data_IF_028025414485
#
_entry.id   IF_028025414485
#
_cell.length_a   1.000
_cell.length_b   1.000
_cell.length_c   1.000
_cell.angle_alpha   90.00
_cell.angle_beta   90.00
_cell.angle_gamma   90.00
#
_symmetry.space_group_name_H-M   'P 1'
#
loop_
_entity.id
_entity.type
_entity.pdbx_description
1 polymer ?
#
# COMPACT_ATOMS: atom_id res chain seq x y z
N UNK A 1 21.08 1.63 23.95
CA UNK A 1 19.88 1.83 24.36
C UNK A 1 19.35 0.08 24.60
N UNK A 2 19.24 0.13 26.00
CA UNK A 2 18.39 -1.63 25.99
C UNK A 2 16.92 -0.86 26.20
N UNK A 3 16.36 -1.89 25.94
CA UNK A 3 14.84 -1.61 26.01
C UNK A 3 14.52 -2.75 24.69
N UNK A 4 12.92 -3.36 24.82
CA UNK A 4 12.46 -3.92 23.86
C UNK A 4 11.37 -2.59 23.07
N UNK A 5 11.17 -2.54 21.97
CA UNK A 5 10.07 -2.18 21.18
C UNK A 5 9.11 -2.99 20.35
N UNK A 6 7.95 -2.21 20.59
CA UNK A 6 6.55 -3.03 20.12
C UNK A 6 5.91 -2.14 18.46
N UNK A 7 5.82 -2.68 17.41
CA UNK A 7 5.46 -1.55 16.33
C UNK A 7 4.38 -2.29 15.70
N UNK A 8 3.12 -1.64 16.26
CA UNK A 8 1.96 -1.87 15.50
C UNK A 8 1.61 -1.00 13.93
N UNK A 9 1.43 -1.68 13.04
CA UNK A 9 0.79 -0.96 11.26
C UNK A 9 -0.91 -0.51 10.97
N UNK A 10 -0.85 0.12 10.67
CA UNK A 10 -2.10 0.64 10.68
C UNK A 10 -2.16 1.35 9.31
N UNK A 11 -2.33 0.51 8.00
CA UNK A 11 -2.21 1.07 6.61
C UNK A 11 -2.04 0.61 5.96
N UNK A 12 -1.15 1.24 4.85
CA UNK A 12 -1.03 0.22 3.38
C UNK A 12 0.39 0.06 3.21
N UNK A 13 1.04 -0.54 2.04
CA UNK A 13 2.13 -1.12 2.05
C UNK A 13 3.38 -0.32 2.23
N UNK A 14 3.53 1.37 2.15
CA UNK A 14 4.55 2.01 2.50
C UNK A 14 4.53 2.52 3.85
N UNK A 15 3.63 1.94 4.70
CA UNK A 15 3.38 1.87 6.03
C UNK A 15 4.11 0.76 6.78
N UNK A 16 3.97 0.09 5.90
CA UNK A 16 4.48 -1.65 6.37
C UNK A 16 6.15 -1.47 6.03
N UNK A 17 6.83 -0.56 5.29
CA UNK A 17 7.64 -0.67 4.94
C UNK A 17 8.69 0.64 5.97
N UNK A 18 7.75 1.55 6.57
CA UNK A 18 7.97 2.88 7.36
C UNK A 18 8.64 1.45 8.10
N UNK A 19 7.51 0.49 8.98
CA UNK A 19 7.66 0.22 9.98
C UNK A 19 8.73 -0.71 10.07
N UNK A 20 9.21 -1.55 9.24
CA UNK A 20 10.98 -2.03 8.69
C UNK A 20 11.84 -1.25 8.79
N UNK A 21 11.73 -0.09 8.29
CA UNK A 21 12.89 1.24 8.44
C UNK A 21 12.25 1.31 9.82
N UNK A 22 11.29 1.96 10.23
CA UNK A 22 11.75 2.32 11.88
C UNK A 22 12.03 0.84 13.03
N UNK A 23 11.75 -0.26 12.47
CA UNK A 23 12.63 -1.31 13.32
C UNK A 23 13.81 -1.64 12.94
N UNK A 24 14.09 -1.38 12.04
CA UNK A 24 16.09 -1.64 11.50
C UNK A 24 17.16 -0.32 12.54
N UNK A 25 16.32 0.61 12.16
CA UNK A 25 16.89 1.73 13.05
C UNK A 25 16.64 2.00 14.45
N UNK A 26 15.99 1.54 15.21
CA UNK A 26 15.36 0.88 16.28
C UNK A 26 16.49 0.04 16.93
N UNK A 27 16.96 -1.38 16.19
CA UNK A 27 17.66 -2.26 16.55
C UNK A 27 18.78 -1.61 16.32
N UNK A 28 18.97 -0.87 14.79
CA UNK A 28 20.57 -0.21 15.44
C UNK A 28 21.01 0.38 16.23
N UNK A 29 20.13 1.03 17.15
CA UNK A 29 20.27 2.21 18.26
C UNK A 29 20.33 1.13 19.45
N UNK A 30 20.10 -0.13 19.24
CA UNK A 30 20.91 -1.44 20.44
C UNK A 30 19.17 -1.57 20.94
N UNK A 31 18.27 -1.66 20.34
CA UNK A 31 16.99 -2.07 21.32
C UNK A 31 16.46 -3.24 20.38
N UNK A 32 15.70 -4.12 21.17
CA UNK A 32 14.99 -5.53 20.84
C UNK A 32 13.64 -5.60 20.38
N UNK A 33 13.01 -6.39 19.28
CA UNK A 33 11.81 -6.76 19.06
C UNK A 33 11.33 -6.90 20.19
N UNK A 34 9.97 -6.70 20.81
CA UNK A 34 9.43 -7.55 21.32
C UNK A 34 8.44 -8.55 20.98
N UNK A 35 8.43 -9.48 21.60
CA UNK A 35 7.22 -10.71 20.94
C UNK A 35 5.95 -10.26 20.96
N UNK A 36 5.49 -9.04 21.91
CA UNK A 36 3.85 -8.81 22.40
C UNK A 36 4.18 -7.44 22.68
N UNK A 37 3.03 -6.90 22.93
CA UNK A 37 2.61 -5.12 23.50
C UNK A 37 3.12 -4.70 24.48
N UNK A 38 2.47 -6.37 25.91
CA UNK A 38 3.15 -6.37 26.96
C UNK A 38 4.37 -6.10 27.21
N UNK A 39 5.63 -7.01 26.57
CA UNK A 39 6.78 -6.66 26.62
C UNK A 39 7.68 -5.53 26.57
N UNK A 40 7.10 -4.64 25.38
CA UNK A 40 7.94 -3.57 25.01
C UNK A 40 7.93 -2.73 26.10
N UNK A 41 8.99 -1.67 25.98
CA UNK A 41 9.44 -0.30 26.36
C UNK A 41 9.40 0.45 25.48
N UNK A 42 9.00 0.57 24.58
CA UNK A 42 8.57 1.30 23.53
C UNK A 42 7.15 0.66 22.67
N UNK A 43 6.18 1.49 22.43
CA UNK A 43 5.27 1.01 21.01
C UNK A 43 5.34 2.48 20.56
N UNK A 44 5.25 1.55 19.07
CA UNK A 44 5.15 2.54 17.81
C UNK A 44 3.86 2.28 17.40
N UNK A 45 2.88 3.35 17.01
CA UNK A 45 1.79 2.64 16.34
C UNK A 45 2.03 3.84 15.06
N UNK A 46 2.58 2.82 13.95
CA UNK A 46 2.71 3.73 12.32
C UNK A 46 1.57 3.80 11.93
N UNK A 47 0.58 4.87 11.50
CA UNK A 47 -0.41 5.08 11.35
C UNK A 47 -0.54 5.64 9.83
N UNK A 48 -1.77 5.37 8.81
CA UNK A 48 -2.20 5.95 7.89
C UNK A 48 -3.50 7.31 7.86
N UNK A 49 -3.37 7.67 7.22
CA UNK A 49 -4.17 9.35 6.97
C UNK A 49 -5.89 8.85 6.00
N UNK A 50 -5.57 8.36 5.05
CA UNK A 50 -5.99 7.51 4.21
C UNK A 50 -7.55 7.12 3.95
N UNK A 51 -7.53 5.83 4.78
CA UNK A 51 -8.98 5.27 5.39
C UNK A 51 -9.50 5.47 6.99
N UNK A 52 -10.12 5.83 6.75
CA UNK A 52 -11.06 6.58 7.84
C UNK A 52 -10.95 5.44 9.55
N UNK A 53 -11.51 4.42 8.60
CA UNK A 53 -11.44 2.66 9.64
C UNK A 53 -9.91 2.85 10.37
N UNK A 54 -8.89 3.22 9.09
CA UNK A 54 -7.64 3.12 10.17
C UNK A 54 -7.16 4.05 11.03
N UNK A 55 -8.00 5.12 11.10
CA UNK A 55 -7.64 6.39 11.93
C UNK A 55 -8.60 5.80 13.55
N UNK A 56 -9.76 5.60 13.05
CA UNK A 56 -10.68 4.94 14.24
C UNK A 56 -9.63 3.59 15.24
N UNK A 57 -9.27 2.58 14.47
CA UNK A 57 -8.62 1.67 14.81
C UNK A 57 -7.49 2.29 15.86
N UNK A 58 -6.33 3.01 15.60
CA UNK A 58 -5.49 3.54 15.99
C UNK A 58 -6.33 4.74 17.22
N UNK A 59 -7.11 5.05 17.43
CA UNK A 59 -7.74 5.65 18.60
C UNK A 59 -8.46 4.78 19.54
N UNK A 60 -9.23 3.41 18.61
CA UNK A 60 -9.19 2.52 19.74
C UNK A 60 -8.03 1.66 20.61
N UNK A 61 -7.12 1.45 19.66
CA UNK A 61 -5.74 1.24 20.15
C UNK A 61 -5.12 2.33 21.07
N UNK A 62 -5.31 3.34 21.16
CA UNK A 62 -4.51 4.22 22.15
C UNK A 62 -5.05 3.98 23.51
N UNK A 63 -6.27 3.48 23.55
CA UNK A 63 -7.69 3.31 24.21
C UNK A 63 -7.29 2.35 25.18
N UNK A 64 -6.54 0.95 24.45
CA UNK A 64 -6.04 0.04 25.53
C UNK A 64 -5.13 0.60 26.00
N UNK A 65 -3.93 0.72 25.26
CA UNK A 65 -2.82 1.24 25.49
C UNK A 65 -2.63 1.94 26.91
N UNK A 66 -3.46 2.64 27.00
CA UNK A 66 -3.61 3.98 28.24
C UNK A 66 -3.27 3.00 29.31
N UNK A 67 -4.30 1.68 29.37
CA UNK A 67 -4.20 1.16 30.40
C UNK A 67 -2.62 0.71 31.25
N UNK A 68 -2.22 0.26 29.52
CA UNK A 68 -0.76 -0.11 30.25
C UNK A 68 0.14 0.95 30.77
N UNK A 69 -0.33 2.18 29.97
CA UNK A 69 0.87 3.49 30.34
C UNK A 69 0.61 3.79 31.55
N UNK A 70 -0.90 3.36 32.04
CA UNK A 70 -1.31 3.97 33.45
C UNK A 70 -0.26 3.12 34.49
N UNK A 71 -0.22 1.85 34.50
CA UNK A 71 0.92 1.08 35.05
C UNK A 71 1.85 1.22 35.26
N UNK A 72 2.62 1.48 34.09
CA UNK A 72 3.78 1.26 33.56
C UNK A 72 4.16 3.00 33.11
N UNK A 73 4.41 3.39 34.06
CA UNK A 73 5.34 5.61 33.52
C UNK A 73 5.84 5.56 32.79
N UNK A 74 6.94 5.09 33.13
CA UNK A 74 8.21 4.78 32.09
C UNK A 74 7.92 4.01 30.85
N UNK A 75 6.87 3.52 30.00
CA UNK A 75 6.76 3.05 28.91
C UNK A 75 6.35 4.06 27.54
N UNK A 76 7.26 4.17 26.71
CA UNK A 76 7.07 5.21 25.76
C UNK A 76 5.84 4.81 24.67
N UNK A 77 5.47 5.65 24.23
CA UNK A 77 4.02 5.75 23.18
C UNK A 77 4.06 7.00 22.64
N UNK A 78 4.40 6.32 21.18
CA UNK A 78 5.13 6.93 19.56
C UNK A 78 3.80 6.63 18.83
N UNK A 79 3.25 7.83 18.03
CA UNK A 79 2.02 8.01 16.70
C UNK A 79 2.86 8.11 16.14
N UNK A 80 3.36 7.91 14.71
CA UNK A 80 4.03 8.20 13.56
C UNK A 80 2.73 7.68 12.23
N UNK A 81 3.75 8.53 11.27
CA UNK A 81 3.57 8.37 10.02
C UNK A 81 2.67 9.40 9.65
N UNK A 82 1.83 8.91 8.55
CA UNK A 82 0.80 9.37 7.59
C UNK A 82 -0.20 10.43 8.41
N UNK A 83 -1.15 9.90 9.45
CA UNK A 83 -2.06 10.46 10.35
C UNK A 83 -1.23 11.03 11.37
N UNK A 84 -0.10 11.14 11.96
CA UNK A 84 0.39 11.68 12.72
C UNK A 84 0.95 13.18 12.35
N UNK A 85 1.60 13.34 10.93
CA UNK A 85 1.76 14.32 10.28
C UNK A 85 0.40 15.23 9.88
N UNK A 86 -0.63 14.42 9.13
CA UNK A 86 -1.80 15.36 9.35
C UNK A 86 -2.27 15.73 10.30
N UNK A 87 -2.67 14.87 11.20
CA UNK A 87 -3.61 15.65 12.36
C UNK A 87 -2.65 16.18 13.43
N UNK A 88 -1.76 16.07 13.63
CA UNK A 88 -0.05 16.79 14.09
C UNK A 88 -0.52 17.14 15.24
N UNK A 89 -0.13 17.89 16.30
CA UNK A 89 -0.65 18.50 17.59
C UNK A 89 -2.11 18.02 18.05
N UNK A 90 -2.86 17.80 17.30
CA UNK A 90 -4.12 17.42 17.89
C UNK A 90 -4.46 15.97 18.40
N UNK A 91 -3.72 15.52 18.33
CA UNK A 91 -3.22 13.93 18.61
C UNK A 91 -2.67 13.88 19.90
N UNK A 92 -1.64 15.20 20.51
CA UNK A 92 -1.74 15.43 21.80
C UNK A 92 -2.75 15.71 22.59
N UNK A 93 -3.53 16.57 21.74
CA UNK A 93 -5.05 16.94 22.87
C UNK A 93 -6.10 16.13 23.15
N UNK A 94 -6.01 15.34 22.05
CA UNK A 94 -6.84 13.74 22.23
C UNK A 94 -6.28 12.69 22.78
N UNK A 95 -5.23 12.76 23.15
CA UNK A 95 -3.88 11.56 23.61
C UNK A 95 -3.17 11.94 24.77
N UNK A 96 -2.99 12.60 25.55
CA UNK A 96 -2.41 13.37 26.44
C UNK A 96 -0.90 12.41 26.57
N UNK A 97 -1.15 11.39 26.87
CA UNK A 97 -0.04 10.60 27.10
C UNK A 97 1.04 10.05 26.42
N UNK A 98 0.80 10.19 24.73
CA UNK A 98 1.92 10.07 24.40
C UNK A 98 2.90 10.42 24.34
N UNK A 99 3.79 10.27 24.12
CA UNK A 99 5.42 10.67 24.43
C UNK A 99 6.38 11.11 23.54
N UNK A 100 5.62 10.36 21.99
CA UNK A 100 6.39 10.96 20.70
C UNK A 100 5.56 10.78 19.53
N UNK A 101 5.60 11.58 18.56
CA UNK A 101 4.63 12.20 17.50
C UNK A 101 5.55 12.56 16.45
N UNK A 102 5.73 12.04 15.25
CA UNK A 102 6.51 11.79 14.11
C UNK A 102 6.13 11.61 12.85
N UNK A 103 6.67 12.63 11.51
CA UNK A 103 6.12 12.21 10.24
C UNK A 103 6.34 11.04 9.46
N UNK A 104 6.23 10.05 8.29
CA UNK A 104 6.60 9.65 7.78
C UNK A 104 7.99 9.47 7.68
N UNK A 105 8.79 10.83 7.20
CA UNK A 105 9.95 11.10 6.73
C UNK A 105 11.28 11.03 7.78
N UNK A 106 10.36 10.66 8.91
CA UNK A 106 11.47 10.27 10.21
C UNK A 106 12.13 9.21 10.82
N UNK A 107 11.47 8.53 10.40
CA UNK A 107 11.51 7.01 10.19
C UNK A 107 13.45 6.37 10.38
N UNK A 108 14.03 7.10 9.79
CA UNK A 108 15.73 7.02 9.91
C UNK A 108 15.83 7.47 11.02
N UNK A 109 15.24 8.06 12.19
CA UNK A 109 16.05 9.01 13.33
C UNK A 109 15.16 8.52 14.09
N UNK A 110 14.21 7.41 14.30
CA UNK A 110 13.34 7.10 15.32
C UNK A 110 13.69 6.82 16.98
N UNK A 111 14.99 6.03 16.40
CA UNK A 111 16.14 5.92 17.91
C UNK A 111 16.36 7.18 18.57
N UNK A 112 16.29 8.34 17.95
CA UNK A 112 16.80 9.78 18.26
C UNK A 112 15.99 10.20 19.16
N UNK A 113 14.86 9.54 18.52
CA UNK A 113 13.33 10.43 19.14
C UNK A 113 12.69 9.77 20.38
N UNK A 114 13.03 8.40 20.55
CA UNK A 114 12.76 7.55 21.63
C UNK A 114 13.50 7.97 22.67
N UNK A 115 15.18 8.47 22.42
CA UNK A 115 15.76 8.80 23.54
C UNK A 115 15.73 10.34 24.43
N UNK A 116 15.20 11.33 23.01
CA UNK A 116 14.12 12.56 23.64
C UNK A 116 13.23 11.93 24.33
N UNK A 117 12.46 11.28 24.34
CA UNK A 117 11.26 10.82 24.67
C UNK A 117 11.43 10.62 26.22
N UNK A 118 12.56 9.66 26.11
CA UNK A 118 13.39 9.29 27.82
C UNK A 118 13.86 10.11 28.34
N UNK A 119 14.15 11.33 28.27
CA UNK A 119 14.71 12.32 28.53
C UNK A 119 13.86 13.38 28.80
N UNK A 120 12.75 13.60 28.51
CA UNK A 120 11.98 15.08 28.79
C UNK A 120 10.94 14.66 29.28
N UNK A 121 10.40 15.49 30.24
CA UNK A 121 8.98 15.60 30.78
C UNK A 121 7.71 16.09 29.45
N UNK A 122 8.62 16.61 28.39
CA UNK A 122 6.98 17.34 27.27
C UNK A 122 7.63 15.66 26.01
N UNK A 123 6.27 15.66 25.09
CA UNK A 123 6.61 15.08 23.78
C UNK A 123 7.38 15.26 22.84
N UNK A 124 8.37 14.30 22.39
CA UNK A 124 8.93 14.30 21.61
C UNK A 124 8.43 14.55 20.14
N UNK A 125 8.85 15.51 19.61
CA UNK A 125 7.23 15.74 18.48
C UNK A 125 8.89 16.25 17.23
N UNK A 126 8.28 15.94 16.01
CA UNK A 126 9.23 15.84 14.39
C UNK A 126 7.94 15.39 13.50
N UNK A 127 7.81 16.70 12.81
CA UNK A 127 6.62 16.80 11.90
C UNK A 127 6.94 17.92 11.11
N UNK A 128 8.60 17.71 10.80
CA UNK A 128 8.90 19.00 9.54
C UNK A 128 9.40 17.84 8.43
N UNK A 129 8.46 18.68 7.16
CA UNK A 129 8.85 17.82 6.16
C UNK A 129 9.98 19.14 5.46
N UNK A 130 11.18 18.42 5.29
CA UNK A 130 12.20 18.85 4.82
C UNK A 130 12.31 19.13 3.37
N UNK A 131 12.72 20.53 3.02
CA UNK A 131 12.76 20.57 1.55
C UNK A 131 13.94 19.79 1.22
N UNK A 132 14.95 19.47 1.65
CA UNK A 132 16.15 18.64 1.04
C UNK A 132 16.59 17.56 2.22
N UNK A 133 15.05 16.93 2.28
CA UNK A 133 15.14 15.43 2.97
C UNK A 133 16.53 14.59 2.40
N UNK A 134 16.77 13.68 4.09
CA UNK A 134 17.61 12.35 3.95
C UNK A 134 17.04 11.95 2.84
N UNK A 135 18.21 10.96 2.02
CA UNK A 135 18.08 10.46 1.04
C UNK A 135 17.36 9.18 1.46
N UNK A 136 16.13 8.97 0.31
CA UNK A 136 15.71 7.82 0.18
C UNK A 136 16.31 6.54 1.06
N UNK A 137 17.60 6.18 0.34
CA UNK A 137 18.09 4.89 0.70
C UNK A 137 18.42 4.75 2.27
N UNK A 138 18.22 3.78 3.15
CA UNK A 138 17.85 3.45 4.49
C UNK A 138 18.89 2.43 4.72
N UNK A 139 19.72 2.74 5.59
CA UNK A 139 20.66 1.68 5.94
C UNK A 139 20.29 0.44 6.58
N UNK A 140 19.14 0.52 7.61
CA UNK A 140 18.79 -0.50 8.43
C UNK A 140 17.37 -0.38 8.17
N UNK A 141 17.23 -2.23 7.60
CA UNK A 141 15.54 -2.37 7.86
C UNK A 141 15.47 -3.28 7.92
N UNK A 142 14.68 -3.88 8.92
CA UNK A 142 14.44 -4.82 9.64
C UNK A 142 13.28 -5.65 8.77
N UNK A 143 13.64 -6.32 8.36
CA UNK A 143 12.15 -7.04 6.79
C UNK A 143 11.66 -8.24 7.50
N UNK A 144 10.33 -8.39 7.54
CA UNK A 144 9.19 -9.19 7.95
C UNK A 144 9.35 -10.51 7.75
N UNK A 145 9.54 -10.40 6.07
CA UNK A 145 9.45 -11.38 5.10
C UNK A 145 10.70 -11.66 4.52
N UNK A 146 11.35 -13.20 4.27
CA UNK A 146 12.07 -13.42 3.85
C UNK A 146 12.74 -13.71 2.53
N UNK A 147 11.59 -13.53 1.60
CA UNK A 147 11.47 -13.94 0.58
C UNK A 147 10.62 -12.47 -0.13
N UNK A 148 10.35 -11.63 0.39
CA UNK A 148 9.26 -10.13 -0.42
C UNK A 148 10.10 -9.49 0.30
N UNK A 149 10.46 -8.28 -0.54
CA UNK A 149 10.73 -7.58 -0.11
C UNK A 149 10.34 -5.73 -0.40
N UNK A 150 9.67 -4.93 0.10
CA UNK A 150 9.58 -3.46 -0.23
C UNK A 150 10.59 -2.96 -0.75
N UNK A 151 10.25 -2.04 -1.99
CA UNK A 151 11.23 -1.12 -2.24
C UNK A 151 10.96 0.40 -2.33
N UNK A 152 11.06 1.02 -1.80
CA UNK A 152 10.95 2.77 -1.94
C UNK A 152 11.46 3.11 -3.53
N UNK A 153 10.88 3.69 -4.40
CA UNK A 153 11.61 4.14 -5.49
C UNK A 153 11.49 5.61 -5.76
N UNK A 154 10.13 5.82 -5.33
CA UNK A 154 9.91 7.36 -4.75
C UNK A 154 9.09 7.64 -3.71
N UNK A 155 9.02 8.99 -3.36
CA UNK A 155 8.31 9.47 -1.99
C UNK A 155 7.29 10.61 -2.44
N UNK A 156 6.14 11.03 -1.99
CA UNK A 156 5.68 12.35 -2.10
C UNK A 156 4.93 12.13 -3.40
N UNK A 157 4.03 13.20 -3.94
CA UNK A 157 3.12 13.03 -5.36
C UNK A 157 2.88 14.42 -5.57
N UNK A 158 3.22 14.93 -6.81
CA UNK A 158 2.87 16.03 -7.21
C UNK A 158 1.46 16.52 -7.72
N UNK A 159 0.32 15.42 -7.85
CA UNK A 159 -0.68 15.22 -8.18
C UNK A 159 -1.78 16.47 -7.36
N UNK A 160 -2.41 16.88 -7.58
CA UNK A 160 -3.55 18.01 -6.79
C UNK A 160 -4.90 17.06 -6.50
N UNK A 161 -4.81 16.07 -7.01
CA UNK A 161 -6.57 15.23 -7.00
C UNK A 161 -6.94 16.41 -5.16
N UNK A 162 -8.09 16.38 -5.57
CA UNK A 162 -9.47 17.59 -4.53
C UNK A 162 -9.53 16.30 -3.19
N UNK A 163 -9.25 14.95 -2.94
CA UNK A 163 -9.38 14.81 -1.83
C UNK A 163 -8.46 14.06 -1.33
N UNK A 164 -7.27 14.22 -2.06
CA UNK A 164 -5.74 13.49 -1.85
C UNK A 164 -5.25 14.13 -0.60
N UNK A 165 -4.63 13.63 0.59
CA UNK A 165 -3.47 14.13 1.93
C UNK A 165 -2.24 13.81 1.44
N UNK A 166 -1.94 13.13 0.42
CA UNK A 166 -0.73 12.57 -0.28
C UNK A 166 0.59 13.72 0.17
N UNK A 167 0.49 14.81 -0.59
CA UNK A 167 1.12 16.11 -0.99
C UNK A 167 1.16 16.80 0.68
N UNK A 168 0.19 16.53 1.62
CA UNK A 168 -0.33 17.54 2.95
C UNK A 168 1.11 16.07 3.91
N UNK A 169 1.22 15.00 3.61
CA UNK A 169 1.96 13.96 4.51
C UNK A 169 3.30 13.10 3.90
N UNK A 170 3.21 13.23 3.19
CA UNK A 170 4.47 13.03 2.29
C UNK A 170 5.46 14.19 1.43
N UNK A 171 4.87 14.79 0.99
CA UNK A 171 5.06 15.93 0.21
C UNK A 171 5.16 15.72 -1.11
N UNK A 172 6.11 16.87 -1.97
CA UNK A 172 6.34 17.07 -3.44
C UNK A 172 6.90 15.09 -3.74
N UNK A 173 7.11 14.28 -4.64
CA UNK A 173 7.41 14.19 -5.62
C UNK A 173 8.94 14.17 -5.73
N UNK A 174 9.71 12.76 -4.84
CA UNK A 174 10.93 12.94 -5.38
C UNK A 174 11.32 11.20 -5.20
N UNK A 175 12.11 11.05 -6.29
CA UNK A 175 12.49 9.57 -6.89
C UNK A 175 14.04 9.53 -6.54
N UNK A 176 14.33 8.11 -6.17
CA UNK A 176 15.14 7.58 -5.71
C UNK A 176 16.09 7.11 -7.27
N UNK A 177 17.80 7.81 -7.29
CA UNK A 177 18.58 6.91 -8.46
C UNK A 177 18.74 5.34 -8.84
N UNK A 178 18.30 5.13 -9.66
CA UNK A 178 18.06 4.11 -10.34
C UNK A 178 19.31 2.87 -9.95
N UNK A 179 20.26 3.31 -9.80
CA UNK A 179 21.45 2.50 -9.62
C UNK A 179 21.29 2.01 -8.12
N UNK A 180 21.14 3.24 -7.24
CA UNK A 180 20.48 2.95 -5.95
C UNK A 180 19.73 1.72 -5.58
N UNK A 181 18.40 1.87 -6.56
CA UNK A 181 17.61 1.02 -6.47
C UNK A 181 17.87 -0.77 -6.92
N UNK A 182 18.71 -0.84 -8.07
CA UNK A 182 19.16 -1.73 -8.22
C UNK A 182 19.84 -2.14 -7.96
N UNK A 183 21.19 -1.28 -7.26
CA UNK A 183 22.07 -2.23 -6.01
C UNK A 183 21.55 -3.13 -4.68
N UNK A 184 20.30 -2.11 -3.90
CA UNK A 184 19.34 -2.88 -3.32
C UNK A 184 18.97 -4.61 -3.68
N UNK A 185 18.19 -4.03 -5.08
CA UNK A 185 17.47 -5.54 -5.41
C UNK A 185 18.56 -6.52 -5.66
N UNK A 186 19.93 -5.97 -6.11
CA UNK A 186 21.14 -7.51 -6.11
C UNK A 186 21.14 -7.86 -4.91
N UNK A 187 21.30 -6.88 -3.99
CA UNK A 187 21.83 -7.29 -2.75
C UNK A 187 20.61 -7.80 -1.81
N UNK A 188 19.70 -7.90 -1.83
CA UNK A 188 18.16 -8.83 -1.61
C UNK A 188 17.92 -10.15 -2.20
N UNK A 189 18.45 -10.14 -3.60
CA UNK A 189 19.06 -11.55 -3.93
C UNK A 189 19.58 -12.19 -3.83
N UNK A 190 20.75 -11.87 -3.83
CA UNK A 190 22.59 -12.46 -3.09
C UNK A 190 21.80 -13.13 -1.70
N UNK A 191 20.59 -12.21 -0.81
CA UNK A 191 20.33 -12.52 0.50
C UNK A 191 19.08 -13.80 0.54
N UNK A 192 18.59 -14.31 -0.91
CA UNK A 192 17.19 -15.29 -1.07
C UNK A 192 16.42 -14.60 -1.68
N UNK A 193 16.01 -13.45 -1.35
CA UNK A 193 14.63 -12.55 -1.79
C UNK A 193 14.68 -13.11 -3.24
N UNK A 194 13.75 -13.45 -3.40
CA UNK A 194 12.99 -13.72 -5.13
C UNK A 194 11.71 -12.42 -5.61
N UNK A 195 10.50 -12.33 -4.61
CA UNK A 195 10.07 -11.01 -5.35
C UNK A 195 10.23 -10.00 -4.50
N UNK A 196 10.28 -8.62 -5.61
CA UNK A 196 10.19 -7.28 -5.09
C UNK A 196 8.96 -6.05 -5.34
N UNK A 197 8.79 -6.00 -4.60
CA UNK A 197 7.30 -4.51 -4.26
C UNK A 197 7.61 -3.18 -4.55
N UNK A 198 8.02 -2.69 -5.73
CA UNK A 198 8.45 -1.12 -6.19
C UNK A 198 7.82 -0.34 -5.98
N UNK A 199 7.48 0.56 -4.39
CA UNK A 199 6.64 1.30 -4.12
C UNK A 199 6.36 2.75 -4.17
N UNK A 200 5.65 3.65 -4.26
CA UNK A 200 5.49 5.01 -4.28
C UNK A 200 3.85 5.27 -4.60
N UNK A 201 3.45 6.75 -4.64
CA UNK A 201 2.38 7.34 -4.66
C UNK A 201 2.38 7.42 -6.07
N UNK A 202 2.71 7.69 -7.09
CA UNK A 202 2.52 7.32 -8.21
C UNK A 202 3.86 7.06 -8.98
N UNK A 203 3.93 5.23 -8.68
CA UNK A 203 5.18 5.21 -9.08
C UNK A 203 5.94 5.04 -10.97
N UNK A 204 4.64 4.93 -11.55
CA UNK A 204 4.68 4.82 -12.74
C UNK A 204 4.85 6.61 -13.35
N UNK A 205 4.90 7.18 -12.73
CA UNK A 205 5.61 8.99 -12.87
C UNK A 205 7.01 8.95 -12.34
N UNK A 206 7.69 7.50 -11.77
CA UNK A 206 8.94 7.61 -11.85
C UNK A 206 10.20 8.20 -12.60
N UNK A 207 10.72 8.86 -12.89
CA UNK A 207 11.80 9.21 -13.66
C UNK A 207 13.62 9.34 -12.36
N UNK A 208 14.39 8.46 -13.12
CA UNK A 208 15.62 8.08 -12.58
C UNK A 208 16.31 9.92 -12.58
N UNK A 209 16.37 10.37 -11.06
CA UNK A 209 17.42 11.94 -11.24
C UNK A 209 18.57 11.69 -11.53
N UNK A 210 19.38 10.62 -12.40
CA UNK A 210 20.86 10.62 -12.14
C UNK A 210 20.67 10.94 -13.57
N UNK A 211 21.99 10.80 -14.26
CA UNK A 211 22.56 10.96 -15.89
C UNK A 211 22.14 10.14 -16.67
N UNK A 212 21.35 8.64 -16.21
CA UNK A 212 21.23 7.63 -16.95
C UNK A 212 19.30 7.61 -17.07
N UNK A 213 18.59 8.52 -16.55
CA UNK A 213 17.25 9.16 -17.05
C UNK A 213 16.53 7.77 -17.32
N UNK A 214 16.33 7.23 -16.41
CA UNK A 214 15.53 5.59 -17.21
C UNK A 214 13.98 6.24 -16.33
N UNK A 215 12.99 6.18 -16.86
CA UNK A 215 11.85 5.99 -16.97
C UNK A 215 11.53 4.57 -15.86
N UNK A 216 10.31 4.59 -15.82
CA UNK A 216 9.84 3.89 -14.70
C UNK A 216 9.66 1.80 -15.30
N UNK A 217 9.35 2.24 -17.24
CA UNK A 217 9.05 1.32 -17.62
C UNK A 217 11.04 0.54 -17.56
N UNK A 218 11.70 1.50 -18.38
CA UNK A 218 13.26 1.50 -18.09
C UNK A 218 13.43 0.98 -17.17
N UNK A 219 13.27 1.18 -16.03
CA UNK A 219 13.75 0.69 -14.09
C UNK A 219 13.50 -0.79 -14.35
N UNK A 220 12.01 -1.07 -14.49
CA UNK A 220 11.46 -2.13 -14.77
C UNK A 220 12.25 -3.62 -15.60
N UNK A 221 12.66 -3.05 -16.66
CA UNK A 221 13.57 -3.80 -17.82
C UNK A 221 14.95 -4.02 -16.68
N UNK A 222 15.49 -3.32 -16.23
CA UNK A 222 16.88 -3.19 -15.54
C UNK A 222 16.65 -4.65 -14.53
N UNK A 223 15.24 -4.32 -13.50
CA UNK A 223 15.34 -5.00 -12.49
C UNK A 223 14.76 -6.42 -12.94
N UNK A 224 14.52 -6.25 -14.32
CA UNK A 224 13.90 -7.88 -14.87
C UNK A 224 15.37 -8.47 -15.08
N UNK A 225 16.36 -8.33 -15.43
CA UNK A 225 17.39 -8.70 -16.19
C UNK A 225 18.43 -9.09 -14.77
N UNK A 226 17.71 -9.04 -13.17
CA UNK A 226 18.40 -9.76 -12.45
C UNK A 226 18.23 -11.16 -12.48
N UNK A 227 19.40 -12.14 -12.50
CA UNK A 227 19.35 -13.72 -12.35
C UNK A 227 19.25 -13.92 -10.79
N UNK A 228 18.49 -14.87 -10.87
CA UNK A 228 17.38 -14.82 -9.34
C UNK A 228 15.76 -14.24 -8.96
N UNK A 229 15.81 -13.08 -9.16
CA UNK A 229 14.62 -12.60 -8.90
C UNK A 229 13.69 -13.27 -9.86
N UNK A 230 12.64 -13.38 -9.29
CA UNK A 230 11.31 -14.21 -10.25
C UNK A 230 9.82 -13.54 -10.06
N UNK A 231 9.87 -12.32 -9.63
CA UNK A 231 8.89 -11.59 -9.64
C UNK A 231 9.16 -10.09 -8.98
N UNK A 232 8.65 -9.27 -9.93
CA UNK A 232 8.40 -8.00 -9.32
C UNK A 232 6.74 -7.78 -9.53
N UNK A 233 6.65 -6.62 -8.25
CA UNK A 233 5.12 -6.36 -8.12
C UNK A 233 5.70 -4.28 -8.27
N UNK A 234 4.55 -3.61 -8.75
CA UNK A 234 4.59 -2.33 -8.31
C UNK A 234 2.84 -1.95 -7.83
N UNK A 235 3.04 -0.75 -6.77
CA UNK A 235 1.64 -0.22 -6.67
C UNK A 235 1.50 1.22 -7.02
N UNK A 236 -0.16 1.48 -6.61
CA UNK A 236 -0.36 2.77 -7.18
C UNK A 236 0.20 3.68 -8.30
N UNK A 237 0.01 3.00 -9.67
CA UNK A 237 0.37 3.39 -11.21
C UNK A 237 -0.82 4.54 -11.46
N UNK A 238 -0.65 5.50 -11.83
CA UNK A 238 -1.51 6.27 -12.26
C UNK A 238 -2.02 6.68 -13.65
N UNK A 239 -3.61 6.25 -14.50
CA UNK A 239 -3.61 6.29 -15.30
C UNK A 239 -3.33 6.92 -16.49
N UNK A 240 -3.07 8.26 -16.35
CA UNK A 240 -2.33 9.42 -17.40
C UNK A 240 -0.72 8.52 -17.65
N UNK A 241 -0.14 8.33 -17.05
CA UNK A 241 1.34 7.63 -16.62
C UNK A 241 1.27 6.49 -17.18
N UNK A 242 0.59 5.48 -17.68
CA UNK A 242 0.17 4.22 -17.82
C UNK A 242 0.89 4.38 -19.83
N UNK A 243 2.02 4.07 -19.85
CA UNK A 243 2.54 4.45 -21.39
C UNK A 243 2.66 2.91 -21.88
N UNK A 244 2.86 2.74 -23.45
CA UNK A 244 2.64 1.86 -24.09
C UNK A 244 4.00 0.67 -23.44
N UNK A 245 5.34 1.75 -23.57
CA UNK A 245 6.21 1.16 -23.23
C UNK A 245 6.02 -0.08 -21.44
N UNK A 246 5.19 0.20 -20.96
CA UNK A 246 5.60 -0.10 -19.50
C UNK A 246 4.12 -1.53 -20.03
N UNK A 247 3.34 -0.84 -20.87
CA UNK A 247 2.63 -2.32 -21.03
C UNK A 247 3.59 -3.36 -22.02
N UNK A 248 4.59 -3.13 -22.57
CA UNK A 248 5.35 -4.08 -23.61
C UNK A 248 6.54 -4.55 -22.31
N UNK A 249 6.95 -3.63 -21.71
CA UNK A 249 7.76 -4.08 -20.17
C UNK A 249 6.81 -5.58 -19.38
N UNK A 250 5.40 -5.06 -19.36
CA UNK A 250 5.07 -6.15 -18.43
C UNK A 250 4.59 -7.26 -19.49
N UNK A 251 4.20 -7.40 -20.70
CA UNK A 251 4.46 -8.45 -21.81
C UNK A 251 5.91 -9.27 -21.92
N UNK A 252 6.68 -8.07 -22.03
CA UNK A 252 8.21 -9.21 -22.56
C UNK A 252 8.87 -10.15 -21.36
N UNK A 253 9.04 -9.34 -20.41
CA UNK A 253 9.37 -9.79 -19.20
C UNK A 253 8.77 -10.34 -17.89
N UNK A 254 8.80 -12.14 -18.00
CA UNK A 254 7.49 -12.70 -16.94
C UNK A 254 7.76 -12.27 -15.78
N UNK A 255 9.05 -11.82 -15.39
CA UNK A 255 9.50 -11.57 -13.83
C UNK A 255 8.18 -9.73 -13.46
N UNK A 256 7.98 -9.32 -14.21
CA UNK A 256 7.36 -8.07 -14.05
C UNK A 256 5.79 -9.04 -13.66
N UNK A 257 5.41 -9.05 -13.26
CA UNK A 257 3.58 -9.70 -12.58
C UNK A 257 2.72 -8.93 -13.62
N UNK A 258 1.57 -9.53 -13.88
CA UNK A 258 0.97 -9.77 -14.91
C UNK A 258 -0.26 -8.84 -13.93
N UNK A 259 -0.52 -7.70 -12.77
CA UNK A 259 -0.92 -7.38 -12.07
C UNK A 259 -1.22 -5.67 -12.34
N UNK A 260 -2.00 -5.00 -12.58
CA UNK A 260 -1.81 -3.30 -12.55
C UNK A 260 -3.47 -3.04 -11.69
N UNK A 261 -2.82 -1.89 -10.47
CA UNK A 261 -3.44 -1.69 -9.89
C UNK A 261 -3.78 -0.16 -10.43
N UNK A 262 -4.80 0.02 -11.20
CA UNK A 262 -5.15 1.44 -11.88
C UNK A 262 -6.17 1.81 -11.32
N UNK A 263 -5.86 3.19 -10.31
CA UNK A 263 -7.60 3.44 -9.38
C UNK A 263 -7.99 4.66 -10.37
N UNK A 264 -9.33 4.21 -10.42
CA UNK A 264 -10.04 5.60 -11.35
C UNK A 264 -10.95 6.34 -10.70
N UNK A 265 -11.08 6.29 -9.71
CA UNK A 265 -11.56 6.70 -8.30
C UNK A 265 -13.39 7.14 -8.69
N UNK A 266 -13.91 7.64 -9.97
CA UNK A 266 -15.06 7.84 -10.30
C UNK A 266 -15.22 7.03 -12.01
N UNK A 267 -16.64 6.89 -12.33
CA UNK A 267 -17.19 6.40 -13.69
C UNK A 267 -17.61 7.37 -14.25
N UNK A 268 -17.87 8.67 -13.44
CA UNK A 268 -18.31 9.71 -14.25
C UNK A 268 -17.17 10.72 -14.19
N UNK A 269 -17.26 11.46 -15.88
CA UNK A 269 -16.04 12.63 -15.95
C UNK A 269 -16.81 13.77 -15.50
N UNK A 270 -17.80 14.41 -14.86
CA UNK A 270 -17.88 14.98 -14.20
C UNK A 270 -17.47 14.91 -12.63
N UNK A 271 -17.55 14.02 -12.03
CA UNK A 271 -17.26 12.75 -11.01
C UNK A 271 -15.56 13.43 -10.80
N UNK A 272 -14.71 13.24 -12.27
CA UNK A 272 -13.46 13.21 -12.08
C UNK A 272 -12.93 14.21 -12.43
N UNK A 273 -13.63 14.86 -13.22
CA UNK A 273 -13.15 16.54 -12.63
C UNK A 273 -13.51 17.09 -11.87
N UNK A 274 -13.81 17.15 -10.83
CA UNK A 274 -14.17 17.98 -9.44
C UNK A 274 -13.20 17.30 -8.80
N UNK A 275 -12.95 15.88 -8.77
CA UNK A 275 -11.64 15.26 -7.91
C UNK A 275 -10.22 15.61 -8.56
N UNK A 276 -10.06 16.07 -9.75
CA UNK A 276 -9.01 16.82 -10.84
C UNK A 276 -8.32 15.57 -10.77
N UNK A 277 -8.83 14.54 -11.47
CA UNK A 277 -7.99 13.33 -11.98
C UNK A 277 -7.14 13.81 -13.15
N UNK A 278 -7.77 14.87 -13.82
CA UNK A 278 -7.23 15.29 -15.25
C UNK A 278 -7.22 14.14 -16.17
N UNK A 279 -7.95 13.28 -16.19
CA UNK A 279 -8.26 12.14 -17.20
C UNK A 279 -10.02 11.99 -17.08
N UNK A 280 -10.72 11.80 -18.42
CA UNK A 280 -11.97 11.76 -18.58
C UNK A 280 -12.53 9.63 -18.77
N UNK A 281 -13.67 9.45 -18.37
CA UNK A 281 -14.10 8.37 -18.53
C UNK A 281 -13.38 7.40 -19.59
N UNK A 282 -14.03 8.41 -21.25
CA UNK A 282 -13.45 7.50 -22.47
C UNK A 282 -12.22 7.66 -22.23
N UNK A 283 -10.85 8.05 -21.92
CA UNK A 283 -9.60 8.45 -21.91
C UNK A 283 -8.85 7.24 -20.99
N UNK A 284 -9.90 7.21 -19.96
CA UNK A 284 -9.55 5.74 -18.60
C UNK A 284 -9.89 4.57 -19.48
N UNK A 285 -10.96 4.46 -19.95
CA UNK A 285 -11.65 3.41 -20.79
C UNK A 285 -10.63 3.18 -22.36
N UNK A 286 -9.74 3.80 -22.86
CA UNK A 286 -8.89 4.07 -23.40
C UNK A 286 -7.99 3.29 -23.20
N UNK A 287 -7.63 3.50 -21.82
CA UNK A 287 -5.85 3.28 -21.31
C UNK A 287 -6.41 1.60 -20.75
N UNK A 288 -7.30 1.31 -20.36
CA UNK A 288 -7.75 -0.13 -20.27
C UNK A 288 -8.20 -0.89 -21.47
N UNK A 289 -8.45 -0.42 -22.28
CA UNK A 289 -8.80 -1.38 -23.71
C UNK A 289 -6.73 -1.30 -24.53
N UNK A 290 -6.22 -0.97 -24.47
CA UNK A 290 -4.43 -0.92 -24.45
C UNK A 290 -3.97 -1.75 -23.91
N UNK A 291 -4.37 -2.07 -22.75
CA UNK A 291 -4.09 -3.15 -21.46
C UNK A 291 -4.67 -4.63 -21.85
N UNK A 292 -5.82 -4.49 -21.82
CA UNK A 292 -6.68 -5.52 -22.22
C UNK A 292 -6.49 -6.19 -23.76
N UNK A 293 -5.53 -5.85 -24.99
CA UNK A 293 -4.79 -6.06 -25.98
C UNK A 293 -3.56 -6.82 -25.94
N UNK A 294 -3.41 -6.80 -24.75
CA UNK A 294 -1.47 -6.96 -24.38
C UNK A 294 -1.62 -8.64 -24.58
N UNK A 295 -0.93 -9.14 -25.32
CA UNK A 295 -0.80 -10.52 -25.68
C UNK A 295 -0.81 -11.66 -24.73
N UNK A 296 -0.01 -11.16 -23.20
CA UNK A 296 -0.34 -12.02 -21.92
C UNK A 296 -1.38 -11.01 -21.01
N UNK A 297 -2.46 -11.72 -20.60
CA UNK A 297 -3.61 -11.24 -20.44
C UNK A 297 -2.71 -10.61 -18.41
N UNK A 298 -3.17 -9.45 -18.69
CA UNK A 298 -3.06 -8.53 -17.58
C UNK A 298 -4.17 -8.05 -16.56
N UNK A 299 -4.04 -8.71 -15.20
CA UNK A 299 -5.57 -8.26 -14.36
C UNK A 299 -5.30 -6.89 -13.78
N UNK A 300 -6.62 -6.13 -13.74
CA UNK A 300 -6.71 -4.86 -13.43
C UNK A 300 -7.30 -4.73 -12.19
N UNK A 301 -6.94 -4.14 -11.03
CA UNK A 301 -7.58 -3.70 -9.96
C UNK A 301 -7.74 -2.39 -9.63
N UNK A 302 -8.89 -1.79 -9.16
CA UNK A 302 -9.13 -0.10 -9.05
C UNK A 302 -9.44 -0.06 -7.99
N UNK A 303 -9.55 1.75 -7.42
CA UNK A 303 -10.04 2.40 -6.40
C UNK A 303 -11.07 2.95 -6.41
N UNK A 304 -12.53 3.25 -5.84
CA UNK A 304 -13.70 3.94 -6.06
C UNK A 304 -14.00 4.39 -5.22
N UNK A 305 -14.39 5.95 -4.83
CA UNK A 305 -14.93 6.68 -4.04
C UNK A 305 -16.69 7.05 -4.50
N UNK A 306 -17.28 6.35 -3.28
CA UNK A 306 -18.74 6.46 -4.02
C UNK A 306 -19.47 7.71 -2.87
N UNK A 307 -20.32 8.96 -3.36
CA UNK A 307 -20.61 10.08 -2.81
C UNK A 307 -19.54 11.18 -2.22
N UNK A 308 -19.07 11.51 -3.44
CA UNK A 308 -18.45 12.51 -3.74
C UNK A 308 -18.71 13.59 -3.07
N UNK A 309 -18.95 14.98 -2.91
CA UNK A 309 -19.64 16.16 -2.82
C UNK A 309 -20.00 16.46 -4.56
N UNK A 310 -21.21 16.51 -5.08
CA UNK A 310 -21.81 16.68 -6.13
C UNK A 310 -22.46 15.49 -7.04
N UNK A 311 -21.79 14.19 -5.90
CA UNK A 311 -21.95 13.16 -7.02
C UNK A 311 -23.77 12.81 -7.31
N UNK A 312 -24.64 12.64 -8.15
CA UNK A 312 -26.05 12.65 -8.19
C UNK A 312 -25.84 11.04 -8.98
N UNK A 313 -27.75 10.31 -8.72
CA UNK A 313 -27.81 8.80 -9.25
C UNK A 313 -27.31 8.75 -10.44
N UNK A 314 -26.96 9.72 -11.73
CA UNK A 314 -26.22 9.33 -12.84
C UNK A 314 -24.93 9.37 -12.85
N UNK A 315 -24.13 10.03 -12.14
CA UNK A 315 -22.73 9.45 -11.86
C UNK A 315 -22.65 8.65 -11.03
N UNK A 316 -23.00 8.26 -9.80
CA UNK A 316 -22.80 7.03 -10.06
C UNK A 316 -23.65 5.69 -10.35
N UNK A 317 -24.47 5.99 -11.52
CA UNK A 317 -24.84 4.84 -12.42
C UNK A 317 -23.62 5.08 -13.50
N UNK A 318 -22.92 6.38 -13.94
CA UNK A 318 -21.74 5.81 -14.59
C UNK A 318 -20.73 5.00 -13.97
N UNK A 319 -20.40 4.71 -12.72
CA UNK A 319 -19.10 4.06 -11.82
C UNK A 319 -20.11 2.71 -11.77
N UNK A 320 -20.97 2.44 -11.73
CA UNK A 320 -21.69 0.97 -11.71
C UNK A 320 -21.47 0.55 -13.18
N UNK A 321 -22.00 1.07 -14.47
CA UNK A 321 -21.43 1.05 -15.84
C UNK A 321 -20.43 0.52 -16.18
N UNK A 322 -18.94 1.21 -15.67
CA UNK A 322 -17.88 1.01 -15.48
C UNK A 322 -16.70 -0.52 -14.89
N UNK A 323 -17.93 -0.65 -13.78
CA UNK A 323 -17.55 -1.98 -13.47
C UNK A 323 -17.77 -2.92 -14.34
N UNK A 324 -19.02 -2.62 -15.14
CA UNK A 324 -19.71 -4.05 -16.21
C UNK A 324 -18.57 -4.12 -17.50
N UNK A 325 -18.43 -2.57 -17.68
CA UNK A 325 -17.61 -2.32 -19.17
C UNK A 325 -15.97 -2.88 -18.56
N UNK A 326 -15.53 -2.54 -17.68
CA UNK A 326 -14.05 -2.91 -17.65
C UNK A 326 -13.76 -4.64 -16.79
N UNK A 327 -14.86 -5.02 -16.08
CA UNK A 327 -14.60 -6.40 -15.23
C UNK A 327 -13.55 -6.50 -14.10
N UNK A 328 -13.42 -5.74 -13.66
CA UNK A 328 -11.98 -5.55 -12.64
C UNK A 328 -12.00 -6.99 -11.82
N UNK A 329 -10.39 -7.15 -11.73
CA UNK A 329 -10.26 -8.47 -10.38
C UNK A 329 -10.52 -8.13 -9.72
N UNK A 330 -10.15 -6.68 -8.94
CA UNK A 330 -10.80 -6.31 -7.71
C UNK A 330 -10.91 -5.17 -7.81
N UNK A 331 -11.86 -4.40 -6.88
CA UNK A 331 -12.17 -3.34 -6.12
C UNK A 331 -11.62 -2.69 -4.82
N UNK A 332 -10.97 -1.82 -4.62
CA UNK A 332 -11.22 -0.93 -3.06
C UNK A 332 -12.38 -0.18 -3.66
N UNK A 333 -13.71 -0.23 -2.71
CA UNK A 333 -14.14 0.66 -2.47
C UNK A 333 -14.66 1.71 -1.47
N UNK A 334 -14.85 2.80 -0.82
CA UNK A 334 -14.76 3.88 0.11
C UNK A 334 -15.89 4.04 -0.32
N UNK A 335 -16.62 5.02 1.18
CA UNK A 335 -17.45 6.40 1.16
C UNK A 335 -16.18 7.86 1.23
N UNK A 336 -16.99 8.11 0.55
CA UNK A 336 -16.13 9.80 0.16
C UNK A 336 -16.04 10.03 2.06
N UNK A 337 -15.04 10.69 2.73
CA UNK A 337 -14.62 11.07 4.11
C UNK A 337 -13.69 12.38 3.78
N UNK A 338 -14.42 13.20 4.63
CA UNK A 338 -13.57 14.74 4.04
C UNK A 338 -12.28 14.72 4.94
N UNK A 339 -11.15 15.28 4.56
CA UNK A 339 -9.81 15.21 5.07
C UNK A 339 -9.33 16.65 5.39
N UNK A 340 -8.78 16.54 6.61
CA UNK A 340 -8.17 17.93 6.44
C UNK A 340 -7.25 18.94 5.30
N UNK A 341 -7.06 19.75 5.52
CA UNK A 341 -6.03 20.35 3.83
C UNK A 341 -6.19 20.19 2.66
N UNK A 342 -7.79 19.35 2.31
CA UNK A 342 -8.00 18.59 1.03
C UNK A 342 -8.63 20.12 0.13
N UNK A 343 -9.04 20.47 -0.68
CA UNK A 343 -9.54 20.95 -1.79
C UNK A 343 -11.19 20.68 -1.75
N UNK A 344 -11.49 19.18 -1.32
CA UNK A 344 -12.74 18.52 -1.60
C UNK A 344 -13.48 18.88 0.01
N UNK A 345 -12.75 19.52 1.20
CA UNK A 345 -13.43 19.70 2.48
C UNK A 345 -14.00 21.00 1.83
N UNK A 346 -13.46 21.87 1.33
CA UNK A 346 -14.77 23.31 0.59
C UNK A 346 -15.60 23.05 -0.20
N UNK A 347 -15.86 21.74 -0.53
CA UNK A 347 -17.38 21.28 -1.42
C UNK A 347 -18.52 20.87 -0.27
N UNK A 348 -19.47 21.73 -1.08
CA UNK A 348 -20.98 20.94 0.00
C UNK A 348 -20.95 19.51 -0.37
N UNK A 349 -20.81 19.04 1.00
CA UNK A 349 -20.96 17.67 1.19
C UNK A 349 -22.43 17.38 1.30
N UNK A 350 -22.78 16.82 -0.21
CA UNK A 350 -24.61 16.78 -0.44
C UNK A 350 -25.05 15.95 -0.71
N UNK A 351 -24.26 14.31 -0.10
CA UNK A 351 -24.59 13.13 -0.38
C UNK A 351 -24.70 12.81 0.91
N UNK A 352 -25.83 12.84 1.42
CA UNK A 352 -26.33 11.95 2.96
C UNK A 352 -25.52 10.30 3.16
N UNK A 353 -24.93 10.56 4.43
CA UNK A 353 -24.20 8.86 4.74
C UNK A 353 -25.16 7.97 4.60
N UNK A 354 -26.03 7.96 4.57
CA UNK A 354 -27.04 6.50 4.02
C UNK A 354 -27.29 6.69 3.24
N UNK A 355 -27.74 7.41 2.48
CA UNK A 355 -27.18 7.27 0.59
C UNK A 355 -25.71 6.68 0.11
N UNK A 356 -24.21 7.37 0.39
CA UNK A 356 -23.24 6.95 0.54
C UNK A 356 -22.84 5.18 0.73
N UNK A 357 -24.03 5.03 1.94
CA UNK A 357 -23.59 3.16 2.46
C UNK A 357 -24.59 2.72 1.25
N UNK A 358 -25.87 2.55 0.83
CA UNK A 358 -26.40 2.29 0.40
C UNK A 358 -25.76 2.24 -1.22
N UNK A 359 -25.39 3.45 -1.97
CA UNK A 359 -24.26 3.24 -3.34
C UNK A 359 -23.06 2.05 -3.00
N UNK A 360 -22.22 2.00 -1.82
CA UNK A 360 -21.03 1.31 -1.63
C UNK A 360 -21.51 -0.07 -1.22
N UNK A 361 -22.29 -0.06 -0.62
CA UNK A 361 -23.47 -2.11 -0.77
C UNK A 361 -23.59 -2.03 -2.07
N UNK A 362 -24.33 -1.72 -2.95
CA UNK A 362 -24.36 -1.75 -4.28
C UNK A 362 -23.45 -2.48 -5.11
N UNK A 363 -22.42 -0.70 -5.04
CA UNK A 363 -21.31 -1.66 -6.04
C UNK A 363 -20.56 -2.68 -5.39
N UNK A 364 -20.87 -3.08 -3.94
CA UNK A 364 -19.65 -4.42 -3.77
C UNK A 364 -20.29 -5.04 -3.97
N UNK A 365 -22.08 -5.53 -3.86
CA UNK A 365 -22.23 -6.81 -4.67
C UNK A 365 -22.15 -6.63 -5.99
N UNK A 366 -22.36 -5.36 -6.43
CA UNK A 366 -21.80 -6.09 -8.28
C UNK A 366 -20.57 -6.60 -8.23
N UNK A 367 -19.54 -5.99 -7.94
CA UNK A 367 -17.95 -6.55 -8.27
C UNK A 367 -17.98 -7.83 -7.13
N UNK A 368 -18.87 -8.30 -6.55
CA UNK A 368 -18.65 -9.49 -5.71
C UNK A 368 -19.01 -10.32 -6.93
N UNK A 369 -20.02 -10.14 -7.55
CA UNK A 369 -20.34 -10.99 -8.81
C UNK A 369 -19.63 -11.27 -9.85
N UNK A 370 -18.58 -10.13 -10.35
CA UNK A 370 -18.02 -9.56 -11.18
C UNK A 370 -16.58 -11.11 -10.59
N UNK A 371 -16.01 -10.71 -9.80
CA UNK A 371 -15.22 -11.69 -9.08
C UNK A 371 -15.06 -13.22 -8.93
N UNK A 372 -16.47 -13.00 -8.61
CA UNK A 372 -16.98 -14.40 -8.73
C UNK A 372 -16.67 -15.21 -10.21
N UNK A 373 -17.12 -14.81 -11.04
CA UNK A 373 -17.23 -15.00 -12.65
C UNK A 373 -16.18 -15.66 -12.92
N UNK A 374 -15.35 -14.12 -12.85
CA UNK A 374 -13.77 -14.16 -13.13
C UNK A 374 -13.19 -15.04 -12.46
N UNK A 375 -12.99 -15.63 -11.27
CA UNK A 375 -12.72 -16.75 -10.65
C UNK A 375 -12.95 -18.15 -11.03
N UNK A 376 -14.12 -18.42 -11.77
CA UNK A 376 -15.26 -19.52 -11.95
C UNK A 376 -13.60 -19.94 -13.43
N UNK A 377 -13.42 -18.99 -14.09
CA UNK A 377 -12.68 -19.53 -15.34
C UNK A 377 -11.32 -19.80 -15.19
N UNK A 378 -10.67 -20.44 -13.32
CA UNK A 378 -9.79 -20.45 -13.03
C UNK A 378 -9.93 -22.20 -12.46
N UNK A 379 -11.11 -22.58 -12.46
CA UNK A 379 -11.69 -24.27 -12.18
C UNK A 379 -10.77 -25.32 -13.21
N UNK A 380 -10.23 -25.96 -12.46
CA UNK A 380 -8.99 -26.95 -13.46
C UNK A 380 -7.79 -26.43 -13.91
N UNK A 381 -7.42 -25.46 -13.78
CA UNK A 381 -6.10 -25.00 -14.49
C UNK A 381 -5.48 -25.39 -13.24
N UNK A 382 -4.11 -25.14 -14.07
CA UNK A 382 -2.68 -25.13 -13.35
C UNK A 382 -2.57 -24.16 -13.14
N UNK A 383 -1.83 -23.40 -11.70
CA UNK A 383 -0.95 -22.44 -11.62
C UNK A 383 0.05 -22.02 -10.85
N UNK A 384 0.71 -21.50 -11.11
CA UNK A 384 1.94 -21.13 -10.65
C UNK A 384 1.39 -20.12 -9.57
N UNK A 385 2.33 -20.29 -8.07
CA UNK A 385 1.91 -19.69 -6.67
C UNK A 385 3.20 -19.48 -6.03
N UNK A 386 3.35 -18.51 -5.62
CA UNK A 386 4.14 -18.07 -4.62
C UNK A 386 3.48 -18.15 -3.51
N UNK A 387 4.14 -19.38 -2.64
CA UNK A 387 3.37 -19.42 -1.20
C UNK A 387 3.63 -18.17 -0.44
N UNK A 388 3.17 -17.48 0.62
CA UNK A 388 3.71 -16.32 1.59
C UNK A 388 3.12 -16.52 2.10
N UNK A 389 3.03 -17.33 2.94
CA UNK A 389 2.20 -17.21 4.43
C UNK A 389 0.87 -18.50 4.60
N UNK A 390 0.37 -18.63 6.08
CA UNK A 390 -0.31 -19.84 6.53
C UNK A 390 -1.69 -19.12 5.72
N UNK A 391 -2.33 -19.92 5.85
CA UNK A 391 -4.12 -19.98 4.76
C UNK A 391 -4.80 -19.68 6.55
N UNK A 392 -5.86 -18.37 6.38
CA UNK A 392 -6.98 -18.21 7.21
C UNK A 392 -8.12 -18.88 6.96
N UNK A 393 -8.20 -20.12 6.56
CA UNK A 393 -8.73 -20.82 6.15
C UNK A 393 -9.05 -22.10 6.57
N UNK A 394 -9.40 -23.38 6.73
CA UNK A 394 -9.52 -24.69 6.93
C UNK A 394 -8.34 -25.48 5.49
N UNK A 395 -7.43 -24.54 5.01
CA UNK A 395 -5.97 -24.89 4.47
C UNK A 395 -4.75 -24.46 4.91
N UNK A 396 -3.71 -25.26 5.04
CA UNK A 396 -2.67 -24.68 5.86
C UNK A 396 -1.61 -23.57 5.44
N UNK A 397 -1.28 -23.72 4.01
CA UNK A 397 -0.83 -22.86 3.18
C UNK A 397 -1.69 -21.38 2.37
N UNK A 398 -1.05 -20.36 1.81
CA UNK A 398 -1.69 -19.42 1.54
C UNK A 398 -0.76 -18.67 0.37
N UNK A 399 -1.02 -18.46 -0.93
CA UNK A 399 0.05 -17.77 -1.56
C UNK A 399 -0.37 -16.71 -2.94
N UNK A 400 0.51 -16.33 -3.77
CA UNK A 400 -0.08 -15.59 -4.48
C UNK A 400 0.19 -16.18 -5.81
N UNK A 401 -0.82 -15.69 -7.12
CA UNK A 401 -0.14 -16.44 -8.40
C UNK A 401 0.82 -14.53 -9.21
N UNK A 402 1.25 -14.70 -9.94
CA UNK A 402 1.85 -13.57 -10.74
C UNK A 402 0.64 -12.40 -10.71
N UNK A 403 -0.46 -12.87 -11.32
CA UNK A 403 -1.99 -11.85 -11.02
C UNK A 403 -2.50 -11.04 -9.96
N UNK A 404 -1.53 -11.73 -8.63
CA UNK A 404 -2.19 -10.91 -7.50
C UNK A 404 -3.03 -12.14 -7.14
N UNK A 405 -4.16 -12.71 -7.61
CA UNK A 405 -4.64 -14.40 -7.13
C UNK A 405 -4.42 -14.66 -6.17
N UNK A 406 -5.41 -14.37 -4.62
CA UNK A 406 -4.78 -15.65 -3.64
C UNK A 406 -5.23 -17.07 -3.84
N UNK A 407 -4.37 -17.97 -3.44
CA UNK A 407 -4.71 -19.52 -3.59
C UNK A 407 -4.72 -20.22 -2.45
N UNK A 408 -5.45 -20.35 -1.59
CA UNK A 408 -5.47 -21.50 -0.47
C UNK A 408 -5.24 -22.93 -0.88
N UNK A 409 -4.43 -23.64 -0.10
CA UNK A 409 -4.34 -25.28 -0.71
C UNK A 409 -3.43 -25.74 0.72
N UNK A 410 -3.50 -27.11 1.03
CA UNK A 410 -2.71 -27.88 1.82
C UNK A 410 -1.35 -28.17 1.29
N UNK A 411 -0.27 -28.14 2.32
CA UNK A 411 0.87 -28.45 1.50
C UNK A 411 1.78 -27.95 3.32
N UNK A 412 3.56 -28.94 2.94
CA UNK A 412 3.82 -28.36 4.46
C UNK A 412 4.76 -27.04 4.48
N UNK A 413 5.26 -26.39 5.37
CA UNK A 413 5.20 -25.27 5.45
C UNK A 413 6.77 -25.16 5.28
N UNK A 414 7.66 -26.04 4.49
CA UNK A 414 9.28 -26.09 4.00
C UNK A 414 8.77 -25.39 2.13
N UNK A 415 7.14 -25.40 1.96
CA UNK A 415 7.01 -24.31 1.22
C UNK A 415 7.18 -22.79 0.92
N UNK A 416 7.12 -21.70 2.47
CA UNK A 416 7.12 -20.71 1.92
C UNK A 416 7.82 -20.33 1.64
N UNK A 417 8.04 -19.19 0.79
CA UNK A 417 8.49 -18.49 -0.17
C UNK A 417 9.39 -19.35 -1.41
N UNK A 418 8.61 -20.44 -1.45
CA UNK A 418 8.70 -20.90 -2.96
C UNK A 418 7.22 -21.05 -3.69
N UNK A 419 8.10 -20.87 -5.17
CA UNK A 419 6.99 -20.69 -6.48
C UNK A 419 6.89 -22.55 -6.41
N UNK A 420 4.95 -22.85 -6.73
CA UNK A 420 4.96 -24.24 -6.41
C UNK A 420 3.74 -24.19 -8.10
N UNK A 421 3.23 -25.09 -8.07
CA UNK A 421 2.33 -25.72 -9.11
C UNK A 421 0.62 -26.32 -8.45
N UNK A 422 -0.31 -25.18 -8.79
CA UNK A 422 -1.47 -25.98 -7.85
C UNK A 422 -2.40 -25.82 -8.84
N UNK A 423 -3.22 -27.42 -9.02
CA UNK A 423 -4.46 -27.06 -9.29
C UNK A 423 -5.62 -26.57 -8.78
N UNK A 424 -6.30 -25.83 -9.50
CA UNK A 424 -7.46 -24.99 -8.68
C UNK A 424 -8.87 -26.20 -9.27
N UNK A 425 -9.68 -26.59 -7.53
CA UNK A 425 -10.25 -27.30 -7.18
C UNK A 425 -11.34 -26.71 -7.44
N UNK A 426 -11.62 -25.26 -6.23
CA UNK A 426 -12.68 -25.11 -6.19
C UNK A 426 -12.14 -23.38 -6.16
N UNK A 427 -13.62 -22.22 -5.71
CA UNK A 427 -13.06 -20.62 -5.73
C UNK A 427 -13.94 -20.14 -4.60
N UNK A 428 -14.16 -18.86 -4.90
CA UNK A 428 -15.07 -17.91 -3.81
C UNK A 428 -14.73 -16.35 -4.76
N UNK A 429 -15.42 -15.57 -4.57
CA UNK A 429 -15.25 -14.15 -5.09
C UNK A 429 -14.00 -13.81 -4.51
N UNK A 430 -13.32 -14.31 -3.30
CA UNK A 430 -12.00 -13.48 -2.82
C UNK A 430 -10.33 -14.30 -2.79
N UNK A 431 -10.90 -15.64 -3.32
CA UNK A 431 -9.87 -16.46 -3.52
C UNK A 431 -10.05 -18.10 -4.38
N UNK A 432 -9.04 -18.17 -4.75
CA UNK A 432 -8.79 -19.42 -5.48
C UNK A 432 -8.98 -20.90 -4.06
N UNK A 433 -8.74 -21.95 -4.58
CA UNK A 433 -8.93 -23.25 -3.67
C UNK A 433 -8.35 -24.26 -4.38
N UNK A 434 -7.29 -24.63 -4.14
CA UNK A 434 -6.33 -26.22 -4.99
C UNK A 434 -6.05 -27.04 -4.23
N UNK A 435 -4.95 -27.95 -4.89
CA UNK A 435 -4.45 -29.20 -4.50
C UNK A 435 -2.67 -29.20 -4.72
N UNK A 436 -1.58 -28.81 -4.23
CA UNK A 436 -0.52 -29.50 -4.80
C UNK A 436 -0.64 -30.18 -5.74
N UNK A 437 0.32 -29.79 -6.83
CA UNK A 437 0.95 -30.81 -8.15
C UNK A 437 2.27 -31.09 -7.64
N UNK A 438 2.67 -32.43 -7.38
CA UNK A 438 3.68 -33.21 -6.71
C UNK A 438 4.18 -33.38 -8.00
#
# INVERSE_FOLDING_TARGET
MAGKFFIETFGCQMNELDSEKIAGNLQHSGMEPAADVSAADVIILNTCSVREKAVQKVYARLGEIKKLKAERRELIVGVVGCMAQLEGERVLKKVPFINLLAGPQKSHVMGKLVDRARGNHAPAIDLRMDDDPEPLETGYVLRESRWRAGITISEGCDRRCSFCVVPFTRGKQRDRESASIIQEVEALVAEGYIEVVLLGQTVNAYHDPSPASLTFAGLLRRLAEIEGLKRIRFSSPHPNEFSDELIEAIVTYPQICNQVHLPVQSGSTKMLCSMRRGYTRESYLSTVARIRRAPRPITISTDIIVGFPGEKDADFRDTIDLLDTVQYDYVFSFKYSPRPNTPALQLCDDVPDEEKGARLKLLQEQQKLIQYNINAAYKGQFVEVLVDGNARSNFTLSGRMSNNKIVNFDGPESLLGRLVTVEIADFTANSLKGALVQ
#
